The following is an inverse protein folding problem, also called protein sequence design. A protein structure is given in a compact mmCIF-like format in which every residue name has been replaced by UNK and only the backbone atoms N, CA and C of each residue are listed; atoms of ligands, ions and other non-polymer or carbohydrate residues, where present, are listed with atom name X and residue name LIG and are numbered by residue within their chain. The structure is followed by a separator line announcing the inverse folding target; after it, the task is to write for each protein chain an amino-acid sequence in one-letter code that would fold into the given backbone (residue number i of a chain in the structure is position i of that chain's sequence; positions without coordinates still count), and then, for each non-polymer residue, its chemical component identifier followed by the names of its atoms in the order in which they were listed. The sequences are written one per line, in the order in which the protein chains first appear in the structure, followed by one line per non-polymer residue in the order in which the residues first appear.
data_IF_748265771617
#
_entry.id   IF_748265771617
#
_cell.length_a   1.000
_cell.length_b   1.000
_cell.length_c   1.000
_cell.angle_alpha   90.00
_cell.angle_beta   90.00
_cell.angle_gamma   90.00
#
_symmetry.space_group_name_H-M   'P 1'
#
loop_
_entity.id
_entity.type
_entity.pdbx_description
1 polymer ?
#
# COMPACT_ATOMS: atom_id res chain seq x y z
N UNK A 1 83.80 11.20 -34.65
CA UNK A 1 82.56 10.80 -35.54
C UNK A 1 81.68 9.90 -34.81
N UNK A 2 81.03 10.69 -34.76
CA UNK A 2 79.47 10.19 -34.11
C UNK A 2 78.73 8.61 -34.54
N UNK A 3 79.07 7.71 -33.40
CA UNK A 3 77.60 6.80 -33.85
C UNK A 3 76.19 7.29 -33.39
N UNK A 4 75.23 6.61 -34.00
CA UNK A 4 73.95 7.55 -34.16
C UNK A 4 73.16 5.66 -33.10
N UNK A 5 72.54 5.81 -31.69
CA UNK A 5 71.90 4.98 -31.49
C UNK A 5 70.54 5.02 -31.99
N UNK A 6 69.61 3.31 -32.48
CA UNK A 6 68.43 3.33 -33.24
C UNK A 6 67.51 3.68 -32.10
N UNK A 7 66.00 3.88 -32.06
CA UNK A 7 65.45 3.73 -31.11
C UNK A 7 64.87 2.58 -30.69
N UNK A 8 64.52 1.40 -29.20
CA UNK A 8 63.76 0.35 -28.76
C UNK A 8 62.17 0.72 -29.04
N UNK A 9 61.76 -0.43 -29.63
CA UNK A 9 60.47 -0.42 -29.78
C UNK A 9 59.72 -0.67 -28.44
N UNK A 10 58.20 0.18 -28.75
CA UNK A 10 56.86 -0.25 -27.36
C UNK A 10 56.61 -1.56 -27.57
N UNK A 11 56.47 -2.34 -26.53
CA UNK A 11 55.69 -3.38 -26.61
C UNK A 11 54.53 -3.22 -25.07
N UNK A 12 53.72 -3.31 -25.27
CA UNK A 12 52.75 -3.63 -24.21
C UNK A 12 51.84 -2.24 -23.86
N UNK A 13 50.49 -2.51 -24.95
CA UNK A 13 49.56 -1.93 -24.32
C UNK A 13 47.92 -2.86 -24.75
N UNK A 14 48.55 -4.00 -24.21
CA UNK A 14 47.17 -4.87 -24.48
C UNK A 14 46.50 -5.77 -23.21
N UNK A 15 47.75 -5.73 -21.87
CA UNK A 15 47.19 -6.02 -20.67
C UNK A 15 46.36 -5.58 -19.79
N UNK A 16 45.71 -4.55 -19.81
CA UNK A 16 45.31 -3.10 -19.66
C UNK A 16 43.80 -3.84 -19.58
N UNK A 17 43.30 -4.00 -20.04
CA UNK A 17 41.71 -3.86 -20.95
C UNK A 17 41.39 -5.25 -19.95
N UNK A 18 41.93 -6.17 -20.10
CA UNK A 18 41.53 -7.50 -19.48
C UNK A 18 41.16 -7.78 -17.87
N UNK A 19 42.05 -6.97 -17.09
CA UNK A 19 42.22 -6.77 -15.93
C UNK A 19 41.13 -5.87 -15.22
N UNK A 20 40.21 -4.96 -16.36
CA UNK A 20 39.37 -3.85 -15.79
C UNK A 20 38.28 -5.31 -16.04
N UNK A 21 38.15 -5.95 -17.39
CA UNK A 21 36.53 -6.45 -17.51
C UNK A 21 36.70 -7.31 -16.28
N UNK A 22 37.81 -8.30 -15.48
CA UNK A 22 37.24 -9.06 -14.86
C UNK A 22 36.90 -8.28 -13.28
N UNK A 23 37.89 -7.10 -13.48
CA UNK A 23 37.18 -6.70 -11.93
C UNK A 23 36.01 -5.67 -11.68
N UNK A 24 35.40 -5.53 -13.37
CA UNK A 24 33.85 -5.43 -13.32
C UNK A 24 32.74 -6.44 -13.44
N UNK A 25 33.32 -7.59 -13.43
CA UNK A 25 32.72 -8.75 -13.45
C UNK A 25 32.48 -8.97 -12.48
N UNK A 26 33.40 -9.10 -11.40
CA UNK A 26 33.55 -9.41 -10.11
C UNK A 26 32.82 -8.43 -8.97
N UNK A 27 32.75 -7.06 -9.41
CA UNK A 27 31.85 -6.17 -9.14
C UNK A 27 30.33 -6.21 -9.10
N UNK A 28 29.96 -7.41 -10.15
CA UNK A 28 28.63 -7.37 -10.94
C UNK A 28 28.31 -8.53 -9.93
N UNK A 29 28.62 -9.42 -8.99
CA UNK A 29 28.13 -10.04 -8.40
C UNK A 29 27.35 -9.20 -6.88
N UNK A 30 26.70 -8.50 -7.26
CA UNK A 30 25.71 -8.14 -6.29
C UNK A 30 25.17 -9.16 -5.52
N UNK A 31 25.15 -9.33 -4.44
CA UNK A 31 25.04 -10.77 -3.48
C UNK A 31 23.53 -9.65 -3.03
N UNK A 32 22.77 -11.00 -3.44
CA UNK A 32 21.12 -10.41 -3.07
C UNK A 32 21.31 -10.35 -1.62
N UNK A 33 21.12 -9.16 -0.97
CA UNK A 33 21.16 -8.97 0.40
C UNK A 33 19.99 -9.08 0.89
N UNK A 34 18.73 -9.39 0.02
CA UNK A 34 17.67 -10.25 0.63
C UNK A 34 16.70 -11.01 -0.04
N UNK A 35 16.01 -12.49 0.22
CA UNK A 35 15.27 -13.12 -0.60
C UNK A 35 14.21 -12.93 0.13
N UNK A 36 13.49 -12.43 -1.21
CA UNK A 36 12.15 -12.55 -0.72
C UNK A 36 11.19 -14.00 -0.88
N UNK A 37 9.93 -14.10 -0.29
CA UNK A 37 9.02 -14.89 0.05
C UNK A 37 7.35 -14.68 -0.69
N UNK A 38 7.12 -15.15 -1.41
CA UNK A 38 5.88 -14.73 -2.26
C UNK A 38 4.68 -15.84 -1.10
N UNK A 39 3.34 -15.74 -1.26
CA UNK A 39 2.44 -15.89 -0.02
C UNK A 39 1.71 -17.26 -0.16
N UNK A 40 2.49 -18.17 -1.41
CA UNK A 40 1.92 -19.56 -1.63
C UNK A 40 3.34 -20.38 -0.82
N UNK A 41 4.05 -19.57 -0.81
CA UNK A 41 5.20 -20.32 -0.13
C UNK A 41 5.57 -19.97 1.49
N UNK A 42 4.64 -19.18 1.81
CA UNK A 42 4.61 -19.18 3.45
C UNK A 42 4.14 -20.01 4.31
N UNK A 43 4.72 -21.52 4.52
CA UNK A 43 4.12 -22.54 5.09
C UNK A 43 3.97 -22.64 6.43
N UNK A 44 5.31 -22.33 7.23
CA UNK A 44 6.23 -22.67 8.72
C UNK A 44 5.82 -21.50 9.33
N UNK A 45 5.85 -21.26 10.72
CA UNK A 45 5.94 -20.21 11.67
C UNK A 45 7.18 -19.78 11.47
N UNK A 46 7.66 -18.89 11.11
CA UNK A 46 8.92 -17.92 10.80
C UNK A 46 9.18 -16.32 10.42
N UNK A 47 10.20 -15.77 10.38
CA UNK A 47 10.35 -14.35 9.43
C UNK A 47 10.32 -14.45 8.12
N UNK A 48 9.62 -13.77 7.44
CA UNK A 48 9.90 -13.62 6.60
C UNK A 48 10.25 -12.07 5.51
N UNK A 49 10.82 -12.01 4.50
CA UNK A 49 10.56 -10.62 3.45
C UNK A 49 10.12 -10.76 2.80
N UNK A 50 9.23 -9.97 2.02
CA UNK A 50 7.85 -9.93 1.12
C UNK A 50 7.51 -8.67 0.16
N UNK A 51 7.17 -8.66 -0.32
CA UNK A 51 6.11 -7.52 -1.24
C UNK A 51 4.81 -7.82 -1.08
N UNK A 52 3.79 -7.64 -0.43
CA UNK A 52 2.43 -7.59 -0.86
C UNK A 52 1.86 -6.42 -1.20
N UNK A 53 0.98 -6.96 -2.19
CA UNK A 53 -0.26 -5.60 -2.61
C UNK A 53 -1.80 -5.36 -1.80
N UNK A 54 -1.72 -3.76 -1.52
CA UNK A 54 -2.62 -3.35 -0.31
C UNK A 54 -3.88 -3.57 -0.86
N UNK A 55 -4.86 -4.29 -0.21
CA UNK A 55 -6.22 -4.58 -1.13
C UNK A 55 -7.43 -3.89 -0.35
N UNK A 56 -6.46 -3.98 1.31
CA UNK A 56 -7.46 -3.28 2.04
C UNK A 56 -6.85 -2.72 3.45
N UNK A 57 -7.15 -1.50 4.15
CA UNK A 57 -6.22 -1.09 4.78
C UNK A 57 -6.98 -0.70 5.91
N UNK A 58 -7.39 -0.67 7.63
CA UNK A 58 -7.59 -0.13 8.37
C UNK A 58 -6.53 1.19 9.14
N UNK A 59 -7.59 2.51 9.12
CA UNK A 59 -7.04 3.22 9.73
C UNK A 59 -5.49 2.93 10.92
N UNK A 60 -4.63 3.73 10.86
CA UNK A 60 -4.10 3.65 12.43
C UNK A 60 -4.76 4.05 13.44
N UNK A 61 -4.87 3.28 14.22
CA UNK A 61 -5.63 3.03 15.71
C UNK A 61 -4.76 3.00 16.92
N UNK A 62 -5.03 3.25 17.87
CA UNK A 62 -4.58 3.18 19.44
C UNK A 62 -4.98 1.88 19.72
N UNK A 63 -3.92 1.56 20.76
CA UNK A 63 -4.31 0.03 20.95
C UNK A 63 -4.69 0.09 22.86
N UNK A 64 -5.99 0.24 22.66
CA UNK A 64 -6.57 0.23 24.11
C UNK A 64 -5.68 -1.15 24.82
N UNK A 65 -4.55 -0.16 25.87
CA UNK A 65 -4.46 -1.21 26.94
C UNK A 65 -4.96 -2.38 27.79
N UNK A 66 -5.19 -3.17 27.19
CA UNK A 66 -5.54 -4.56 28.15
C UNK A 66 -4.83 -5.11 29.24
N UNK A 67 -3.29 -4.80 29.45
CA UNK A 67 -2.60 -5.42 30.49
C UNK A 67 -2.35 -4.33 31.61
N UNK A 68 -2.27 -5.15 32.61
CA UNK A 68 -1.93 -4.16 33.39
C UNK A 68 -0.37 -3.47 34.18
N UNK A 69 0.57 -4.44 32.98
CA UNK A 69 1.85 -4.20 32.73
C UNK A 69 1.63 -3.10 32.31
N UNK A 70 1.31 -2.81 31.00
CA UNK A 70 1.31 -1.74 30.11
C UNK A 70 0.55 -0.50 30.92
N UNK A 71 -0.46 -0.57 31.34
CA UNK A 71 -0.84 0.54 32.58
C UNK A 71 0.04 1.11 33.72
N UNK A 72 0.85 0.28 33.21
CA UNK A 72 2.13 0.67 34.71
C UNK A 72 2.99 1.37 34.29
N UNK A 73 3.38 1.22 33.05
CA UNK A 73 4.38 1.82 31.84
C UNK A 73 4.08 3.08 31.13
N UNK A 74 2.80 3.77 31.42
CA UNK A 74 2.38 4.40 30.35
C UNK A 74 2.44 4.14 28.72
N UNK A 75 2.59 3.33 28.43
CA UNK A 75 3.06 3.26 26.91
C UNK A 75 1.69 2.91 25.94
N UNK A 76 1.45 4.18 25.30
CA UNK A 76 0.55 4.26 24.31
C UNK A 76 0.90 3.25 23.15
N UNK A 77 0.55 1.99 22.55
CA UNK A 77 0.59 1.33 21.12
C UNK A 77 -0.54 1.59 20.52
N UNK A 78 0.27 1.75 18.79
CA UNK A 78 -0.58 2.16 18.04
C UNK A 78 -0.67 0.93 16.78
N UNK A 79 -1.86 -0.12 16.35
CA UNK A 79 -1.62 -0.47 15.17
C UNK A 79 -2.07 -0.11 14.07
N UNK A 80 -2.03 -0.66 12.97
CA UNK A 80 -3.15 -0.57 12.03
C UNK A 80 -3.49 -2.63 11.27
N UNK A 81 -3.51 -2.79 10.20
CA UNK A 81 -4.74 -4.42 9.75
C UNK A 81 -4.25 -3.78 8.24
N UNK A 82 -3.57 -4.71 7.30
CA UNK A 82 -4.00 -4.68 6.05
C UNK A 82 -4.00 -5.95 5.76
N UNK A 83 -4.72 -5.87 4.23
CA UNK A 83 -5.36 -7.14 3.63
C UNK A 83 -4.46 -7.05 2.21
N UNK A 84 -3.73 -8.11 2.45
CA UNK A 84 -2.51 -8.00 1.31
C UNK A 84 -2.92 -9.31 0.42
N UNK A 85 -2.27 -9.34 -0.72
CA UNK A 85 -2.59 -9.88 -1.89
C UNK A 85 -1.34 -10.22 -2.67
N UNK A 86 -1.17 -11.40 -3.42
CA UNK A 86 0.39 -11.11 -4.02
C UNK A 86 0.13 -11.70 -5.53
N UNK A 87 1.28 -12.12 -6.40
CA UNK A 87 0.40 -12.67 -7.73
C UNK A 87 0.38 -14.17 -7.70
N UNK A 88 0.97 -14.58 -6.17
CA UNK A 88 0.43 -16.16 -6.27
C UNK A 88 -0.87 -16.03 -5.84
N UNK A 89 -1.35 -15.43 -5.13
CA UNK A 89 -3.00 -15.34 -4.74
C UNK A 89 -4.05 -15.33 -5.91
N UNK A 90 -4.69 -17.01 -5.95
CA UNK A 90 -5.26 -16.73 -6.87
C UNK A 90 -7.01 -16.93 -6.40
N UNK A 91 -7.30 -14.59 -5.97
CA UNK A 91 -8.70 -14.80 -6.07
C UNK A 91 -10.01 -15.56 -7.07
N UNK A 92 -9.24 -14.90 -8.51
CA UNK A 92 -10.17 -14.91 -9.54
C UNK A 92 -10.67 -16.34 -10.01
N UNK A 93 -10.10 -17.27 -9.92
CA UNK A 93 -10.48 -18.44 -9.88
C UNK A 93 -11.87 -18.88 -9.27
N UNK A 94 -11.70 -18.33 -7.74
CA UNK A 94 -12.79 -19.10 -6.66
C UNK A 94 -12.57 -17.59 -5.37
N UNK A 95 -14.33 -16.62 -5.65
CA UNK A 95 -14.28 -15.74 -5.25
C UNK A 95 -14.96 -16.13 -3.55
N UNK A 96 -15.60 -17.66 -3.65
CA UNK A 96 -15.95 -17.90 -2.49
C UNK A 96 -15.00 -17.89 -1.41
N UNK A 97 -13.51 -18.29 -2.12
CA UNK A 97 -12.19 -18.90 -0.97
C UNK A 97 -11.46 -17.51 -0.71
N UNK A 98 -11.85 -16.30 -1.14
CA UNK A 98 -11.04 -15.02 -1.34
C UNK A 98 -10.50 -14.88 0.19
N UNK A 99 -11.29 -15.10 1.24
CA UNK A 99 -10.97 -14.62 2.44
C UNK A 99 -9.64 -15.83 2.93
N UNK A 100 -9.50 -16.61 2.41
CA UNK A 100 -8.87 -17.78 2.97
C UNK A 100 -7.30 -17.87 1.99
N UNK A 101 -7.67 -17.08 0.98
CA UNK A 101 -6.16 -16.67 0.33
C UNK A 101 -5.48 -15.17 0.90
N UNK A 102 -6.02 -14.24 1.19
CA UNK A 102 -5.66 -12.75 1.73
C UNK A 102 -4.71 -12.86 3.13
N UNK A 103 -3.75 -12.39 3.23
CA UNK A 103 -2.62 -12.39 4.45
C UNK A 103 -3.42 -11.11 4.87
N UNK A 104 -3.25 -11.02 6.23
CA UNK A 104 -3.40 -10.02 7.02
C UNK A 104 -2.30 -9.52 7.87
N UNK A 105 -1.64 -8.82 7.76
CA UNK A 105 -0.72 -7.64 8.07
C UNK A 105 -1.25 -7.02 9.19
N UNK A 106 -0.45 -7.42 10.20
CA UNK A 106 -0.91 -6.60 11.31
C UNK A 106 0.42 -5.76 11.70
N UNK A 107 0.88 -4.39 11.80
CA UNK A 107 1.68 -3.49 12.19
C UNK A 107 1.62 -2.71 13.78
N UNK A 108 2.78 -3.04 14.38
CA UNK A 108 2.24 -2.51 15.64
C UNK A 108 3.42 -1.57 16.29
N UNK A 109 3.15 -0.43 17.02
CA UNK A 109 4.43 0.59 16.95
C UNK A 109 3.70 1.18 18.47
N UNK A 110 5.08 1.74 19.03
CA UNK A 110 4.73 2.88 20.12
C UNK A 110 4.49 4.44 19.37
N UNK A 111 5.16 4.73 18.25
CA UNK A 111 5.22 5.73 17.62
C UNK A 111 4.36 5.24 16.40
N UNK A 112 3.31 6.67 16.30
CA UNK A 112 1.82 6.40 15.55
C UNK A 112 2.36 6.60 13.80
N UNK A 113 3.99 7.60 14.11
CA UNK A 113 4.67 7.52 12.73
C UNK A 113 5.28 6.65 11.86
N UNK A 114 5.30 5.26 12.47
CA UNK A 114 6.13 4.10 12.10
C UNK A 114 4.66 3.31 11.60
N UNK A 115 3.40 3.76 11.81
CA UNK A 115 2.18 2.84 11.26
C UNK A 115 2.25 3.41 10.04
N UNK A 116 2.22 2.45 9.22
CA UNK A 116 1.36 2.82 7.70
C UNK A 116 0.37 3.71 7.73
N UNK A 117 0.14 4.58 6.98
CA UNK A 117 -1.29 5.19 6.22
C UNK A 117 -1.16 4.96 4.69
N UNK A 118 -2.07 4.15 4.37
CA UNK A 118 -2.03 3.76 2.94
C UNK A 118 -2.82 4.70 2.30
N UNK A 119 -3.07 5.08 0.95
CA UNK A 119 -3.40 6.27 0.02
C UNK A 119 -4.07 5.27 -0.70
N UNK A 120 -3.58 4.06 -1.51
CA UNK A 120 -4.46 3.41 -2.41
C UNK A 120 -4.74 2.33 -2.42
N UNK A 121 -5.92 1.70 -2.94
CA UNK A 121 -5.89 0.49 -3.17
C UNK A 121 -5.45 0.06 -4.59
N UNK A 122 -4.14 -0.97 -4.16
CA UNK A 122 -3.51 -1.38 -4.91
C UNK A 122 -2.12 -1.27 -4.57
N UNK A 123 -1.62 -0.22 -3.64
CA UNK A 123 0.03 0.47 -3.61
C UNK A 123 0.47 -1.30 -2.52
N UNK A 124 1.42 -0.98 -3.03
CA UNK A 124 2.58 -2.07 -3.08
C UNK A 124 3.31 -2.03 -1.63
N UNK A 125 3.13 -3.02 -0.65
CA UNK A 125 3.88 -2.78 0.82
C UNK A 125 4.97 -3.91 1.09
N UNK A 126 5.96 -3.36 0.69
CA UNK A 126 7.49 -4.15 1.47
C UNK A 126 7.83 -4.34 2.86
N UNK A 127 8.00 -5.64 3.42
CA UNK A 127 7.97 -5.74 4.55
C UNK A 127 9.46 -6.56 4.41
N UNK A 128 9.98 -6.12 5.59
CA UNK A 128 11.63 -7.01 6.23
C UNK A 128 11.05 -7.48 7.70
N UNK A 129 11.29 -9.09 7.87
CA UNK A 129 11.50 -9.08 8.88
C UNK A 129 9.54 -9.91 9.63
N UNK A 130 8.78 -9.37 8.35
CA UNK A 130 7.71 -10.16 8.55
C UNK A 130 7.27 -11.69 9.75
N UNK A 131 6.78 -11.64 10.84
CA UNK A 131 6.44 -12.75 11.36
C UNK A 131 5.39 -13.55 11.25
N UNK A 132 5.73 -14.43 10.72
CA UNK A 132 3.80 -15.18 10.19
C UNK A 132 4.14 -16.29 11.21
N UNK A 133 2.38 -16.28 11.54
CA UNK A 133 2.18 -17.04 12.31
C UNK A 133 0.63 -17.71 11.88
N UNK A 134 0.20 -18.91 10.98
CA UNK A 134 -0.37 -19.51 10.38
C UNK A 134 -1.78 -20.50 11.51
N UNK A 135 -1.68 -19.89 12.00
CA UNK A 135 -2.68 -20.44 13.76
C UNK A 135 -4.14 -20.78 13.01
N UNK A 136 -5.40 -19.72 13.04
CA UNK A 136 -6.27 -19.94 12.58
C UNK A 136 -6.86 -18.66 11.88
N UNK A 137 -5.69 -17.93 10.85
CA UNK A 137 -5.63 -17.02 9.87
C UNK A 137 -4.43 -16.86 9.39
N UNK A 138 -4.47 -16.33 8.51
CA UNK A 138 -2.88 -15.76 7.54
C UNK A 138 -1.94 -14.86 8.13
N UNK A 139 -2.17 -14.55 9.04
CA UNK A 139 -1.57 -13.25 9.72
C UNK A 139 -0.43 -13.30 10.29
N UNK A 140 0.21 -12.45 9.24
CA UNK A 140 2.10 -11.51 9.39
C UNK A 140 1.45 -10.29 10.61
N UNK A 141 2.89 -10.21 11.66
CA UNK A 141 3.01 -9.37 12.33
C UNK A 141 4.59 -8.70 12.54
N UNK A 142 4.37 -7.15 12.43
CA UNK A 142 5.68 -6.26 12.23
C UNK A 142 5.45 -5.77 13.03
N UNK A 143 6.42 -5.80 14.03
CA UNK A 143 6.44 -4.39 15.39
C UNK A 143 8.14 -3.81 15.30
N UNK A 144 7.45 -2.40 14.79
CA UNK A 144 7.93 -1.73 14.76
C UNK A 144 9.21 -0.96 15.78
N UNK A 145 8.66 -1.54 17.43
CA UNK A 145 8.98 -0.57 18.17
C UNK A 145 10.52 -0.29 18.83
N UNK A 146 10.61 0.14 19.32
CA UNK A 146 12.61 0.54 19.32
C UNK A 146 13.00 -0.17 20.13
N UNK A 147 12.43 -1.32 21.12
CA UNK A 147 12.53 -1.99 22.60
C UNK A 147 12.58 -3.12 21.75
N UNK A 148 12.29 -3.87 20.69
CA UNK A 148 12.11 -5.15 20.35
C UNK A 148 13.58 -5.56 20.01
N UNK A 149 13.97 -6.73 20.41
CA UNK A 149 15.42 -6.94 19.66
C UNK A 149 14.84 -7.83 18.20
N UNK A 150 13.90 -7.74 17.66
CA UNK A 150 13.46 -7.95 16.48
C UNK A 150 12.86 -6.83 15.63
N UNK A 151 13.27 -6.27 15.20
CA UNK A 151 12.29 -5.13 14.25
C UNK A 151 12.36 -5.14 12.70
N UNK A 152 10.62 -5.55 12.61
CA UNK A 152 10.11 -5.60 11.22
C UNK A 152 10.08 -4.05 10.94
N UNK A 153 10.16 -4.05 9.42
CA UNK A 153 9.82 -2.65 8.67
C UNK A 153 9.18 -2.73 7.46
N UNK A 154 8.54 -1.46 7.54
CA UNK A 154 7.97 -1.81 5.68
C UNK A 154 8.03 -0.26 5.14
N UNK A 155 8.06 -0.83 4.09
CA UNK A 155 7.83 0.73 2.63
C UNK A 155 6.78 0.84 2.58
N UNK A 156 5.87 1.46 1.59
CA UNK A 156 4.85 2.15 0.92
C UNK A 156 5.05 2.74 -0.68
N UNK A 157 5.18 2.14 -1.63
CA UNK A 157 5.49 2.50 -3.03
C UNK A 157 4.00 2.41 -3.52
N UNK A 158 3.53 3.60 -4.09
CA UNK A 158 2.27 3.85 -5.29
C UNK A 158 1.90 3.04 -6.37
N UNK A 159 1.13 2.49 -6.98
CA UNK A 159 1.32 2.20 -8.18
C UNK A 159 0.18 2.57 -8.98
N UNK A 160 0.20 3.99 -8.90
CA UNK A 160 0.06 4.97 -9.61
C UNK A 160 0.53 6.16 -10.63
N UNK A 161 1.95 6.09 -9.74
CA UNK A 161 2.87 6.90 -10.57
C UNK A 161 4.15 6.18 -11.06
N UNK A 162 4.69 6.59 -11.62
CA UNK A 162 6.28 5.73 -12.37
C UNK A 162 7.30 5.92 -11.42
N UNK A 163 7.13 6.15 -10.03
CA UNK A 163 8.23 6.05 -9.37
C UNK A 163 8.71 4.75 -8.70
N UNK A 164 9.62 3.96 -8.52
CA UNK A 164 9.86 3.39 -7.66
C UNK A 164 10.63 3.16 -6.13
N UNK A 165 10.38 4.97 -6.08
CA UNK A 165 10.83 5.44 -4.90
C UNK A 165 9.47 4.85 -3.78
N UNK A 166 9.66 4.85 -2.35
CA UNK A 166 8.71 4.51 -1.43
C UNK A 166 7.97 5.98 -1.02
N UNK A 167 6.61 6.13 -0.74
CA UNK A 167 5.87 7.69 -0.47
C UNK A 167 6.32 7.58 1.18
N UNK A 168 6.28 6.39 1.58
CA UNK A 168 6.40 6.11 3.14
C UNK A 168 7.39 4.95 3.47
N UNK A 169 8.16 4.80 4.76
CA UNK A 169 8.24 4.31 5.56
C UNK A 169 8.10 4.23 7.13
N UNK A 170 8.61 3.16 7.41
CA UNK A 170 9.21 2.85 8.90
C UNK A 170 10.02 3.39 8.95
N UNK A 171 10.98 3.07 8.62
CA UNK A 171 12.93 3.70 8.56
C UNK A 171 13.05 4.56 7.55
N UNK A 172 13.69 5.52 8.00
CA UNK A 172 14.10 6.61 6.98
C UNK A 172 15.52 6.14 6.55
N UNK A 173 16.54 5.12 6.74
CA UNK A 173 17.61 4.48 6.38
C UNK A 173 16.76 3.25 5.18
N UNK A 174 16.11 3.50 4.30
CA UNK A 174 15.83 2.41 3.83
C UNK A 174 16.52 2.22 2.47
N UNK A 175 16.95 1.01 1.85
CA UNK A 175 17.94 0.80 0.84
C UNK A 175 16.84 0.47 -0.20
N UNK A 176 16.71 1.12 -1.50
CA UNK A 176 15.96 0.64 -2.93
C UNK A 176 17.05 -0.43 -3.85
N UNK A 177 17.47 -2.02 -3.87
CA UNK A 177 18.24 -2.23 -4.67
C UNK A 177 18.06 -2.80 -5.83
N UNK A 178 18.43 -2.77 -7.15
CA UNK A 178 17.86 -3.33 -8.53
C UNK A 178 16.75 -4.31 -8.70
N UNK A 179 17.26 -5.22 -7.64
CA UNK A 179 16.13 -6.31 -7.65
C UNK A 179 14.88 -5.89 -7.32
N UNK A 180 14.82 -5.05 -6.07
CA UNK A 180 13.78 -4.43 -5.54
C UNK A 180 12.95 -3.40 -6.55
N UNK A 181 13.72 -2.87 -7.21
CA UNK A 181 13.15 -1.87 -8.33
C UNK A 181 12.41 -2.96 -9.25
N UNK A 182 13.06 -4.00 -10.23
CA UNK A 182 12.02 -4.77 -10.86
C UNK A 182 11.26 -5.47 -10.35
N UNK A 183 11.05 -6.06 -9.02
CA UNK A 183 9.73 -6.28 -8.44
C UNK A 183 8.49 -5.58 -7.88
N UNK A 184 9.32 -3.96 -8.10
CA UNK A 184 8.30 -3.36 -7.71
C UNK A 184 7.13 -3.01 -9.09
N UNK A 185 8.18 -2.96 -10.27
CA UNK A 185 7.47 -2.46 -11.84
C UNK A 185 6.82 -4.02 -12.37
N UNK A 186 7.16 -5.14 -12.00
CA UNK A 186 6.45 -6.05 -12.15
C UNK A 186 5.09 -6.48 -11.73
N UNK A 187 5.37 -6.13 -10.10
CA UNK A 187 4.25 -5.95 -9.56
C UNK A 187 2.98 -4.84 -9.87
N UNK A 188 3.44 -3.78 -10.43
CA UNK A 188 2.28 -2.67 -10.65
C UNK A 188 1.92 -2.92 -12.16
N UNK A 189 2.52 -3.65 -12.96
CA UNK A 189 2.00 -4.24 -14.21
C UNK A 189 1.00 -5.40 -13.35
N UNK A 190 1.38 -6.20 -12.86
CA UNK A 190 0.45 -7.28 -12.31
C UNK A 190 -0.91 -6.70 -11.84
N UNK A 191 -1.04 -5.91 -10.57
CA UNK A 191 -2.27 -4.94 -10.18
C UNK A 191 -2.58 -4.39 -10.83
N UNK A 192 -2.47 -3.98 -12.07
CA UNK A 192 -2.94 -3.00 -12.90
C UNK A 192 -4.17 -3.95 -14.06
N UNK A 193 -3.32 -5.27 -14.29
CA UNK A 193 -3.92 -6.20 -14.49
C UNK A 193 -5.26 -6.90 -13.64
N UNK A 194 -4.79 -7.20 -12.69
CA UNK A 194 -5.31 -7.71 -11.71
C UNK A 194 -6.82 -7.15 -11.20
N UNK A 195 -6.56 -5.94 -10.79
CA UNK A 195 -7.53 -5.05 -10.40
C UNK A 195 -8.47 -4.56 -11.84
N UNK A 196 -8.16 -4.48 -12.94
CA UNK A 196 -9.20 -4.51 -14.24
C UNK A 196 -10.33 -5.57 -13.85
N UNK A 197 -9.57 -6.68 -13.98
CA UNK A 197 -10.77 -7.88 -14.04
C UNK A 197 -11.61 -7.83 -13.09
N UNK A 198 -11.13 -7.65 -11.63
CA UNK A 198 -11.36 -8.13 -10.33
C UNK A 198 -12.56 -7.58 -10.05
N UNK A 199 -13.58 -8.52 -9.95
CA UNK A 199 -14.93 -7.88 -9.45
C UNK A 199 -15.21 -7.86 -8.26
N UNK A 200 -14.33 -8.40 -7.03
CA UNK A 200 -14.49 -8.70 -5.88
C UNK A 200 -14.15 -7.53 -4.81
N UNK A 201 -13.39 -6.53 -5.37
CA UNK A 201 -13.18 -5.17 -4.67
C UNK A 201 -15.52 -4.98 -4.88
N UNK A 202 -15.86 -4.76 -5.53
CA UNK A 202 -17.71 -4.62 -5.12
C UNK A 202 -18.33 -5.35 -4.19
N UNK A 203 -17.86 -6.75 -4.02
CA UNK A 203 -18.82 -7.68 -3.25
C UNK A 203 -18.28 -7.63 -2.02
N UNK A 204 -17.32 -7.67 -0.97
CA UNK A 204 -17.22 -7.66 0.03
C UNK A 204 -17.66 -6.31 0.95
N UNK A 205 -17.69 -5.47 0.30
CA UNK A 205 -18.72 -3.75 0.79
C UNK A 205 -19.93 -4.13 0.59
N UNK A 206 -20.83 -3.93 1.66
CA UNK A 206 -22.35 -3.59 1.60
C UNK A 206 -22.14 -1.82 1.41
N UNK A 207 -21.62 -1.70 0.55
CA UNK A 207 -21.97 -0.37 -0.38
C UNK A 207 -23.49 0.55 -0.22
N UNK A 208 -23.29 1.90 0.82
CA UNK A 208 -24.48 2.68 0.66
C UNK A 208 -24.68 3.44 -0.45
N UNK A 209 -25.29 4.52 -0.70
CA UNK A 209 -25.89 5.06 -1.69
C UNK A 209 -26.18 6.24 -0.91
N UNK A 210 -25.90 7.32 -0.92
CA UNK A 210 -26.06 8.47 -0.60
C UNK A 210 -27.25 9.21 0.29
N UNK A 211 -28.48 8.35 -0.91
CA UNK A 211 -29.64 9.00 -0.41
C UNK A 211 -29.87 8.28 0.66
N UNK A 212 -29.36 6.56 0.82
CA UNK A 212 -29.91 5.71 1.56
C UNK A 212 -28.95 5.64 3.30
N UNK A 213 -28.07 6.68 3.27
CA UNK A 213 -27.88 6.66 4.66
C UNK A 213 -28.08 7.23 5.69
N UNK A 214 -28.63 6.18 6.95
CA UNK A 214 -28.97 6.70 7.85
C UNK A 214 -27.89 6.64 9.10
N UNK A 215 -27.92 7.26 10.42
CA UNK A 215 -27.41 7.25 11.30
C UNK A 215 -27.10 6.12 11.82
N UNK A 216 -25.60 5.41 12.07
CA UNK A 216 -25.73 4.22 12.71
C UNK A 216 -25.24 2.98 11.87
N UNK A 217 -24.96 3.45 10.33
CA UNK A 217 -24.78 2.14 9.69
C UNK A 217 -23.28 2.48 9.02
N UNK A 218 -23.08 0.91 9.49
CA UNK A 218 -21.63 1.00 9.45
C UNK A 218 -20.74 0.68 8.32
N UNK A 219 -21.93 0.64 6.93
CA UNK A 219 -21.84 0.20 5.70
C UNK A 219 -20.62 1.80 4.65
N UNK A 220 -19.50 1.01 3.79
CA UNK A 220 -18.70 1.76 3.37
C UNK A 220 -19.46 2.38 2.00
N UNK A 221 -18.67 3.47 2.01
CA UNK A 221 -19.82 4.19 0.81
C UNK A 221 -18.25 4.32 -0.16
N UNK A 222 -18.88 4.07 -1.92
CA UNK A 222 -18.27 4.02 -2.94
C UNK A 222 -18.52 5.36 -3.54
N UNK A 223 -17.65 6.31 -3.35
CA UNK A 223 -18.08 8.05 -4.02
C UNK A 223 -16.89 8.28 -5.45
N UNK A 224 -17.37 9.49 -6.05
CA UNK A 224 -16.67 10.43 -6.81
C UNK A 224 -16.86 11.53 -6.71
N UNK A 225 -15.35 11.76 -6.15
CA UNK A 225 -14.84 13.59 -5.74
C UNK A 225 -14.95 14.40 -6.71
N UNK A 226 -16.05 15.25 -6.84
CA UNK A 226 -16.29 16.07 -7.64
C UNK A 226 -15.67 17.59 -7.68
N UNK A 227 -15.46 18.26 -6.39
CA UNK A 227 -14.63 19.02 -5.70
C UNK A 227 -13.79 18.82 -5.10
N UNK A 228 -12.76 20.07 -4.43
CA UNK A 228 -11.79 19.74 -3.13
C UNK A 228 -11.66 21.02 -2.81
N UNK A 229 -11.78 21.34 -1.25
CA UNK A 229 -11.64 22.65 -0.74
C UNK A 229 -11.25 22.33 0.56
N UNK A 230 -9.81 22.79 0.20
CA UNK A 230 -8.84 22.78 1.31
C UNK A 230 -9.02 24.61 2.62
N UNK A 231 -8.94 23.35 3.43
CA UNK A 231 -9.14 24.70 4.96
C UNK A 231 -8.09 24.58 5.94
N UNK A 232 -7.79 25.39 6.94
CA UNK A 232 -6.51 25.54 7.39
C UNK A 232 -6.30 24.32 8.17
N UNK A 233 -7.58 23.89 9.18
CA UNK A 233 -7.80 22.38 9.49
C UNK A 233 -8.55 21.09 9.51
N UNK A 234 -9.01 21.28 7.93
CA UNK A 234 -9.84 20.09 7.63
C UNK A 234 -9.52 20.39 6.01
N UNK A 235 -10.05 19.38 5.15
CA UNK A 235 -10.55 19.39 3.67
C UNK A 235 -12.23 19.22 3.85
N UNK A 236 -12.86 20.00 2.60
CA UNK A 236 -14.01 19.75 2.17
C UNK A 236 -14.46 18.66 0.67
N UNK A 237 -14.60 17.50 0.99
CA UNK A 237 -14.89 17.16 -0.36
C UNK A 237 -16.00 16.99 -0.81
N UNK A 238 -16.82 17.46 -1.95
CA UNK A 238 -17.69 17.50 -2.48
C UNK A 238 -18.19 15.95 -3.25
N UNK A 239 -18.64 15.35 -2.35
CA UNK A 239 -18.99 13.82 -3.43
C UNK A 239 -20.18 13.61 -4.12
N UNK A 240 -19.97 12.44 -4.97
CA UNK A 240 -21.46 12.38 -5.60
C UNK A 240 -21.21 10.23 -5.56
N UNK A 241 -22.46 10.05 -5.88
CA UNK A 241 -22.59 8.47 -6.54
C UNK A 241 -23.57 8.68 -7.46
N UNK A 242 -24.17 7.35 -7.72
CA UNK A 242 -25.70 7.29 -8.68
C UNK A 242 -27.05 7.81 -8.25
N UNK A 243 -26.60 7.94 -6.99
CA UNK A 243 -27.91 8.36 -6.33
C UNK A 243 -28.39 10.28 -5.81
N UNK A 244 -26.76 10.40 -5.14
CA UNK A 244 -26.94 11.90 -4.62
C UNK A 244 -25.70 12.33 -4.33
N UNK A 245 -25.59 13.65 -4.13
CA UNK A 245 -24.09 13.92 -3.24
C UNK A 245 -24.31 14.93 -2.48
N UNK A 246 -23.33 15.07 -1.58
CA UNK A 246 -23.03 15.74 -0.02
C UNK A 246 -21.73 15.98 0.18
N UNK A 247 -21.29 16.61 0.82
CA UNK A 247 -19.85 17.07 1.52
C UNK A 247 -19.45 16.01 2.43
N UNK A 248 -18.51 16.01 2.53
CA UNK A 248 -17.74 14.72 3.15
C UNK A 248 -16.66 15.75 3.92
N UNK A 249 -16.24 15.88 5.19
CA UNK A 249 -15.80 16.81 6.28
C UNK A 249 -14.56 15.77 6.35
N UNK A 250 -12.80 15.82 6.17
CA UNK A 250 -12.45 15.03 6.59
C UNK A 250 -11.10 15.89 6.98
N UNK A 251 -9.96 15.00 7.67
CA UNK A 251 -8.81 15.50 7.99
C UNK A 251 -7.58 15.93 7.42
N UNK A 252 -6.56 17.26 7.69
CA UNK A 252 -5.93 17.31 6.57
C UNK A 252 -4.98 16.74 6.24
N UNK A 253 -5.06 15.39 6.31
CA UNK A 253 -4.27 14.27 6.25
C UNK A 253 -4.28 13.53 5.28
N UNK A 254 -5.60 14.24 4.95
CA UNK A 254 -6.01 13.49 3.55
C UNK A 254 -5.77 14.46 2.78
N UNK A 255 -4.96 14.98 2.18
CA UNK A 255 -4.50 16.32 1.61
C UNK A 255 -4.62 15.53 0.12
N UNK A 256 -3.92 13.89 0.15
CA UNK A 256 -3.69 13.18 -0.79
C UNK A 256 -5.07 12.95 -2.09
N UNK A 257 -6.00 12.93 -1.35
CA UNK A 257 -6.81 12.80 -2.47
C UNK A 257 -7.06 13.94 -3.37
N UNK A 258 -7.46 13.80 -4.72
CA UNK A 258 -7.41 14.68 -6.03
C UNK A 258 -8.97 14.81 -6.19
N UNK A 259 -9.79 15.86 -6.88
CA UNK A 259 -10.74 16.12 -7.77
C UNK A 259 -11.01 15.13 -8.74
N UNK A 260 -12.38 14.42 -9.09
CA UNK A 260 -12.45 13.22 -9.86
C UNK A 260 -11.94 11.75 -9.25
N UNK A 261 -10.71 11.84 -8.43
CA UNK A 261 -10.83 10.43 -7.56
C UNK A 261 -11.99 9.96 -7.19
N UNK A 262 -12.27 8.34 -7.78
CA UNK A 262 -13.19 7.73 -6.66
C UNK A 262 -12.64 6.88 -5.36
N UNK A 263 -13.04 7.31 -4.12
CA UNK A 263 -12.99 7.11 -3.15
C UNK A 263 -13.83 6.20 -2.21
N UNK A 264 -13.14 5.10 -1.56
CA UNK A 264 -14.03 4.38 -0.62
C UNK A 264 -13.73 4.85 1.06
N UNK A 265 -15.25 4.97 1.60
CA UNK A 265 -14.86 5.94 2.55
C UNK A 265 -15.49 4.91 3.79
N UNK A 266 -14.87 4.88 4.91
CA UNK A 266 -15.06 3.68 5.78
C UNK A 266 -15.39 4.57 7.24
N UNK A 267 -16.57 4.00 8.00
CA UNK A 267 -16.55 4.28 9.45
C UNK A 267 -16.82 6.34 9.40
N UNK A 268 -18.14 6.71 8.50
CA UNK A 268 -18.25 8.22 9.08
C UNK A 268 -19.61 8.32 9.55
N UNK A 269 -19.83 9.74 9.95
CA UNK A 269 -20.99 10.07 10.99
C UNK A 269 -21.91 10.69 9.93
N UNK A 270 -23.28 10.95 10.28
CA UNK A 270 -24.39 12.05 9.14
C UNK A 270 -23.98 12.74 10.37
N UNK A 271 -24.06 14.53 9.95
CA UNK A 271 -24.16 15.68 10.50
C UNK A 271 -24.81 16.55 9.65
N UNK A 272 -25.48 17.62 9.77
CA UNK A 272 -26.49 18.37 9.19
C UNK A 272 -26.27 18.17 8.08
N UNK A 273 -28.05 17.83 7.42
CA UNK A 273 -28.49 17.66 6.50
C UNK A 273 -27.90 16.80 5.40
N UNK A 274 -27.47 15.43 5.72
CA UNK A 274 -27.15 14.57 5.26
C UNK A 274 -25.59 14.68 4.91
N UNK A 275 -25.27 16.08 5.24
CA UNK A 275 -23.39 15.73 5.20
C UNK A 275 -22.84 14.90 6.21
N UNK A 276 -21.36 14.41 5.87
CA UNK A 276 -20.91 13.45 6.32
C UNK A 276 -19.39 13.87 7.13
N UNK A 277 -18.78 13.26 8.13
CA UNK A 277 -17.62 13.77 8.76
C UNK A 277 -17.24 12.16 8.54
N UNK A 278 -15.79 11.77 8.65
CA UNK A 278 -15.00 10.78 9.15
C UNK A 278 -15.04 10.68 10.82
N UNK A 279 -15.20 9.46 11.13
CA UNK A 279 -14.33 8.89 12.36
C UNK A 279 -13.05 8.92 12.48
N UNK A 280 -12.93 8.96 13.95
CA UNK A 280 -11.57 9.24 14.05
C UNK A 280 -11.04 7.74 14.03
N UNK A 281 -11.94 6.98 13.64
CA UNK A 281 -11.19 5.66 13.15
C UNK A 281 -11.46 5.38 11.59
N UNK A 282 -12.25 6.25 11.21
CA UNK A 282 -12.06 6.31 9.94
C UNK A 282 -11.35 5.90 8.82
N UNK A 283 -11.43 5.33 7.59
CA UNK A 283 -10.61 5.20 6.77
C UNK A 283 -11.45 6.10 5.15
N UNK A 284 -10.27 6.62 4.01
CA UNK A 284 -10.26 6.97 3.00
C UNK A 284 -9.70 6.36 2.30
N UNK A 285 -10.02 5.57 0.89
CA UNK A 285 -8.86 4.54 -0.02
C UNK A 285 -8.98 5.40 -1.24
N UNK A 286 -8.18 5.83 -2.30
CA UNK A 286 -8.43 5.98 -3.43
C UNK A 286 -8.66 5.06 -4.18
N UNK A 287 -9.72 4.64 -5.04
CA UNK A 287 -9.54 3.28 -5.89
C UNK A 287 -8.89 4.06 -7.49
N UNK A 288 -7.73 2.75 -7.64
CA UNK A 288 -7.06 3.34 -9.37
C UNK A 288 -7.87 2.74 -10.18
N UNK A 289 -7.79 4.19 -11.35
CA UNK A 289 -8.87 4.52 -12.24
C UNK A 289 -8.74 3.09 -13.30
N UNK A 290 -8.08 1.97 -13.18
CA UNK A 290 -7.96 1.23 -14.09
C UNK A 290 -8.67 0.33 -13.35
N UNK A 291 -9.08 -0.07 -12.00
CA UNK A 291 -9.87 -1.14 -11.47
C UNK A 291 -11.47 -1.20 -12.08
N UNK A 292 -11.86 -2.76 -11.70
CA UNK A 292 -13.21 -2.53 -12.38
C UNK A 292 -14.30 -1.99 -11.35
N UNK A 293 -13.67 -1.87 -10.31
CA UNK A 293 -15.17 -0.48 -9.67
C UNK A 293 -14.78 0.38 -9.77
N UNK A 294 -14.07 1.18 -9.98
CA UNK A 294 -13.75 2.36 -10.68
C UNK A 294 -14.67 2.70 -12.01
N UNK A 295 -14.68 1.52 -12.98
CA UNK A 295 -15.14 1.77 -13.95
C UNK A 295 -16.60 1.62 -13.99
N UNK A 296 -17.21 0.38 -13.04
CA UNK A 296 -18.38 0.35 -12.59
C UNK A 296 -19.08 1.51 -12.15
N UNK A 297 -18.26 2.23 -11.23
CA UNK A 297 -19.43 3.48 -10.75
C UNK A 297 -19.38 4.42 -11.53
N UNK A 298 -18.48 4.62 -12.68
CA UNK A 298 -18.59 5.88 -13.49
C UNK A 298 -19.52 5.55 -14.87
N UNK A 299 -19.99 4.19 -15.09
CA UNK A 299 -20.51 3.99 -15.86
C UNK A 299 -21.87 4.15 -15.65
N UNK A 300 -22.28 3.58 -14.33
CA UNK A 300 -24.03 3.68 -13.21
C UNK A 300 -24.30 5.58 -13.04
N UNK A 301 -23.54 5.95 -13.04
CA UNK A 301 -23.47 7.81 -12.87
C UNK A 301 -23.69 8.28 -14.45
N UNK A 302 -22.96 7.57 -15.89
CA UNK A 302 -23.47 8.50 -16.86
C UNK A 302 -24.76 7.69 -16.93
N UNK A 303 -25.15 6.95 -17.02
CA UNK A 303 -26.21 6.11 -17.25
C UNK A 303 -27.76 6.81 -16.57
N UNK A 304 -27.67 6.99 -14.96
CA UNK A 304 -28.71 8.38 -14.73
C UNK A 304 -28.55 9.27 -15.25
N UNK A 305 -27.46 10.54 -15.42
CA UNK A 305 -27.10 11.27 -16.62
C UNK A 305 -28.27 11.42 -17.43
N UNK A 306 -28.10 10.26 -18.15
CA UNK A 306 -28.86 10.09 -19.81
C UNK A 306 -29.95 9.86 -19.88
N UNK A 307 -31.23 9.70 -18.32
CA UNK A 307 -31.93 9.46 -17.74
C UNK A 307 -32.82 10.57 -17.49
N UNK A 308 -32.30 11.50 -16.95
CA UNK A 308 -32.73 12.99 -16.46
C UNK A 308 -32.76 13.72 -17.65
N UNK A 309 -31.94 13.42 -19.12
CA UNK A 309 -32.15 14.28 -20.29
C UNK A 309 -33.03 13.84 -20.87
#
# INVERSE_FOLDING_TARGET
MEGKKAPRGKKNTNNMEVEDISKIQENAKHTIKYKYTTFDELKEQGEYNFFGIVYDASFPQEESSTSESDKKKNVTKYFCILKLIDQTTNCLTNPNNFNENVIYLIIKSTEKENIPFVHNIGDIIRVYRGFYAPKKKRNIYVNVCKDNKIKGSWCLYSTNNNSSEPYSCSNKQFSVETQDKQIIENTKTWVKNYLNIDKSLKYPLQVNLINRINDGNDNDLLVHVVKKIELNDQIVLFIQDASDGCELHTYKYYNFIQENDIIRVRSYKVFDNNNLIINEFGNILVLPPYSNCYKSLINDMTKKLKQIK
#
